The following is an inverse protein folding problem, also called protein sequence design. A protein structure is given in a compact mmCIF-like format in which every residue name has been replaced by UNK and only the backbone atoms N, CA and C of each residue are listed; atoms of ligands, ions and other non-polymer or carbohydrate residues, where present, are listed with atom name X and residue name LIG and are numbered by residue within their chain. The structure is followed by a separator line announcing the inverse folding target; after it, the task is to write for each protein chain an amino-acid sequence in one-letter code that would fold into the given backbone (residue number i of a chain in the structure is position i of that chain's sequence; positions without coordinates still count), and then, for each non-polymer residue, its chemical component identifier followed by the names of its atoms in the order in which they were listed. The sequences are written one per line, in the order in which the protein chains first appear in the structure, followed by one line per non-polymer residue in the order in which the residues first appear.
data_IF_173765014951
#
_entry.id   IF_173765014951
#
_cell.length_a   1.000
_cell.length_b   1.000
_cell.length_c   1.000
_cell.angle_alpha   90.00
_cell.angle_beta   90.00
_cell.angle_gamma   90.00
#
_symmetry.space_group_name_H-M   'P 1'
#
loop_
_entity.id
_entity.type
_entity.pdbx_description
1 polymer ?
#
# COMPACT_ATOMS: atom_id res chain seq x y z
N UNK A 1 44.71 -88.30 -53.36
CA UNK A 1 44.83 -86.85 -52.18
C UNK A 1 44.23 -87.14 -50.94
N UNK A 2 44.41 -86.52 -50.00
CA UNK A 2 44.68 -86.67 -48.83
C UNK A 2 42.78 -87.36 -47.64
N UNK A 3 42.98 -88.26 -47.20
CA UNK A 3 41.89 -88.60 -46.46
C UNK A 3 41.01 -87.42 -45.41
N UNK A 4 39.69 -87.79 -45.12
CA UNK A 4 38.62 -87.07 -44.41
C UNK A 4 38.30 -86.90 -42.87
N UNK A 5 37.93 -86.12 -42.22
CA UNK A 5 36.41 -86.61 -41.41
C UNK A 5 35.18 -85.86 -41.34
N UNK A 6 33.98 -87.03 -41.75
CA UNK A 6 32.36 -86.65 -41.00
C UNK A 6 32.58 -85.99 -39.61
N UNK A 7 31.42 -85.22 -39.61
CA UNK A 7 30.52 -85.33 -38.07
C UNK A 7 29.00 -84.71 -37.92
N UNK A 8 28.10 -84.91 -37.69
CA UNK A 8 26.81 -84.43 -37.41
C UNK A 8 26.71 -82.97 -36.35
N UNK A 9 25.69 -82.16 -36.12
CA UNK A 9 25.00 -81.85 -34.96
C UNK A 9 23.26 -81.17 -35.71
N UNK A 10 22.47 -81.36 -35.44
CA UNK A 10 21.39 -81.17 -34.15
C UNK A 10 20.96 -79.70 -33.73
N UNK A 11 20.05 -78.46 -34.10
CA UNK A 11 18.86 -78.96 -33.25
C UNK A 11 18.72 -77.70 -32.97
N UNK A 12 17.09 -76.99 -32.31
CA UNK A 12 17.02 -75.94 -32.51
C UNK A 12 16.89 -75.32 -30.85
N UNK A 13 16.98 -74.15 -30.61
CA UNK A 13 17.16 -73.45 -29.13
C UNK A 13 16.33 -72.28 -29.18
N UNK A 14 15.52 -72.03 -28.94
CA UNK A 14 14.44 -71.29 -28.51
C UNK A 14 15.11 -69.68 -28.03
N UNK A 15 14.25 -68.85 -28.26
CA UNK A 15 14.41 -67.52 -27.84
C UNK A 15 13.94 -67.19 -26.44
N UNK A 16 14.84 -67.07 -25.39
CA UNK A 16 14.60 -66.46 -24.00
C UNK A 16 14.03 -64.81 -23.85
N UNK A 17 12.61 -64.81 -23.84
CA UNK A 17 12.04 -63.69 -23.64
C UNK A 17 12.70 -63.15 -21.92
N UNK A 18 13.72 -62.27 -21.31
CA UNK A 18 13.68 -61.82 -19.95
C UNK A 18 12.25 -61.13 -19.37
N UNK A 19 11.53 -62.30 -18.86
CA UNK A 19 10.55 -61.17 -17.85
C UNK A 19 11.26 -60.28 -16.84
N UNK A 20 11.10 -58.99 -16.80
CA UNK A 20 11.94 -58.19 -15.74
C UNK A 20 10.57 -57.95 -14.65
N UNK A 21 10.53 -59.40 -13.98
CA UNK A 21 9.40 -59.00 -13.09
C UNK A 21 9.82 -57.80 -11.65
N UNK A 22 8.99 -56.90 -12.23
CA UNK A 22 9.15 -55.78 -11.27
C UNK A 22 7.94 -56.05 -10.39
N UNK A 23 8.87 -56.37 -9.06
CA UNK A 23 8.23 -57.24 -8.04
C UNK A 23 7.45 -56.12 -7.36
N UNK A 24 5.84 -56.50 -6.92
CA UNK A 24 4.70 -55.53 -6.20
C UNK A 24 4.83 -54.83 -5.27
N UNK A 25 6.22 -54.75 -4.91
CA UNK A 25 6.72 -54.19 -3.68
C UNK A 25 7.84 -53.13 -4.01
N UNK A 26 8.44 -53.40 -5.35
CA UNK A 26 9.45 -52.28 -5.70
C UNK A 26 8.17 -51.08 -6.14
N UNK A 27 6.95 -51.65 -7.01
CA UNK A 27 6.49 -50.48 -7.44
C UNK A 27 5.49 -49.66 -6.24
N UNK A 28 5.46 -50.67 -4.96
CA UNK A 28 4.97 -50.07 -3.57
C UNK A 28 5.53 -49.28 -3.17
N UNK A 29 6.77 -49.64 -3.08
CA UNK A 29 7.94 -48.54 -2.19
C UNK A 29 7.71 -47.46 -2.93
N UNK A 30 8.02 -47.31 -5.01
CA UNK A 30 7.97 -46.25 -5.61
C UNK A 30 6.75 -45.06 -5.28
N UNK A 31 5.31 -46.04 -5.16
CA UNK A 31 4.42 -45.30 -4.92
C UNK A 31 4.31 -44.81 -3.58
N UNK A 32 4.63 -44.94 -1.94
CA UNK A 32 5.29 -44.70 -0.84
C UNK A 32 6.54 -43.63 -1.37
N UNK A 33 7.42 -43.45 -1.92
CA UNK A 33 8.19 -42.47 -2.07
C UNK A 33 7.82 -41.38 -3.29
N UNK A 34 6.65 -42.03 -3.88
CA UNK A 34 6.07 -40.30 -4.48
C UNK A 34 5.17 -39.71 -3.62
N UNK A 35 4.35 -40.71 -2.80
CA UNK A 35 3.43 -40.20 -1.68
C UNK A 35 4.02 -39.30 -1.07
N UNK A 36 5.33 -39.65 -0.27
CA UNK A 36 6.28 -38.94 0.58
C UNK A 36 6.64 -38.02 -0.11
N UNK A 37 7.11 -38.12 -1.07
CA UNK A 37 7.40 -36.71 -2.40
C UNK A 37 6.70 -35.93 -2.50
N UNK A 38 5.15 -36.75 -2.51
CA UNK A 38 3.65 -35.33 -2.41
C UNK A 38 3.22 -34.66 -1.02
N UNK A 39 3.63 -35.47 -0.09
CA UNK A 39 3.32 -35.22 0.88
C UNK A 39 3.86 -34.15 1.80
N UNK A 40 5.68 -34.12 1.36
CA UNK A 40 6.34 -33.19 1.77
C UNK A 40 6.45 -32.10 1.26
N UNK A 41 5.47 -31.91 0.45
CA UNK A 41 5.18 -30.78 -0.62
C UNK A 41 3.46 -30.40 -0.38
N UNK A 42 3.30 -30.04 0.77
CA UNK A 42 1.77 -29.44 0.96
C UNK A 42 1.65 -28.36 0.51
N UNK A 43 0.83 -27.95 -0.12
CA UNK A 43 0.82 -26.25 -0.69
C UNK A 43 1.05 -25.28 0.65
N UNK A 44 1.82 -25.01 0.35
CA UNK A 44 2.14 -23.36 1.51
C UNK A 44 1.21 -22.78 1.51
N UNK A 45 0.28 -22.86 2.97
CA UNK A 45 -1.05 -22.41 3.37
C UNK A 45 -0.48 -20.57 3.36
N UNK A 46 -1.41 -19.99 2.43
CA UNK A 46 -1.08 -18.39 2.52
C UNK A 46 -1.38 -17.83 3.64
N UNK A 47 -0.28 -16.85 4.03
CA UNK A 47 -0.24 -15.98 5.27
C UNK A 47 -1.56 -14.61 4.62
N UNK A 48 -1.98 -14.52 5.57
CA UNK A 48 -3.68 -13.83 5.83
C UNK A 48 -2.84 -12.76 6.34
N UNK A 49 -2.12 -11.74 5.94
CA UNK A 49 -1.49 -10.56 6.36
C UNK A 49 -2.28 -9.43 6.49
N UNK A 50 -3.49 -9.38 5.75
CA UNK A 50 -4.55 -8.79 6.35
C UNK A 50 -5.12 -8.67 7.48
N UNK A 51 -5.49 -9.83 7.56
CA UNK A 51 -6.18 -10.13 9.21
C UNK A 51 -5.57 -10.19 10.02
N UNK A 52 -4.24 -10.39 9.96
CA UNK A 52 -2.93 -10.59 11.24
C UNK A 52 -3.22 -8.32 11.41
N UNK A 53 -2.84 -7.63 10.55
CA UNK A 53 -2.86 -6.47 10.30
C UNK A 53 -4.55 -5.93 10.97
N UNK A 54 -5.68 -6.42 10.77
CA UNK A 54 -6.87 -5.76 11.69
C UNK A 54 -7.03 -6.10 12.89
N UNK A 55 -6.13 -7.37 13.23
CA UNK A 55 -5.59 -7.56 14.68
C UNK A 55 -5.29 -7.20 15.63
N UNK A 56 -4.15 -5.84 14.85
CA UNK A 56 -3.23 -4.88 15.67
C UNK A 56 -3.95 -4.31 16.72
N UNK A 57 -3.67 -3.62 17.49
CA UNK A 57 -4.42 -2.78 18.63
C UNK A 57 -4.83 -1.54 17.86
N UNK A 58 -6.09 -0.95 18.58
CA UNK A 58 -6.37 -0.09 17.74
C UNK A 58 -5.80 1.37 18.49
N UNK A 59 -5.11 2.89 17.76
CA UNK A 59 -4.59 3.59 18.24
C UNK A 59 -5.34 4.74 18.12
N UNK A 60 -5.41 5.57 18.72
CA UNK A 60 -6.60 6.88 19.21
C UNK A 60 -5.86 8.51 18.07
N UNK A 61 -5.88 8.41 17.28
CA UNK A 61 -5.35 9.45 16.70
C UNK A 61 -6.14 10.54 16.01
N UNK A 62 -6.26 12.02 16.39
CA UNK A 62 -6.74 12.43 16.25
C UNK A 62 -7.42 12.73 14.31
N UNK A 63 -8.23 12.59 13.91
CA UNK A 63 -9.40 13.01 12.44
C UNK A 63 -8.98 14.03 12.17
N UNK A 64 -8.66 14.75 10.97
CA UNK A 64 -8.34 15.71 10.03
C UNK A 64 -9.50 16.66 10.05
N UNK A 65 -9.80 17.75 10.15
CA UNK A 65 -10.72 18.74 10.25
C UNK A 65 -11.82 18.59 9.18
N UNK A 66 -12.60 18.22 9.20
CA UNK A 66 -13.79 18.07 7.66
C UNK A 66 -13.27 17.38 6.20
N UNK A 67 -12.55 16.15 7.32
CA UNK A 67 -12.01 14.96 6.12
C UNK A 67 -13.27 14.37 5.31
N UNK A 68 -14.28 14.33 6.02
CA UNK A 68 -15.36 13.91 5.11
C UNK A 68 -15.91 14.74 3.92
N UNK A 69 -15.74 15.96 4.24
CA UNK A 69 -16.09 17.23 2.97
C UNK A 69 -15.06 16.90 1.91
N UNK A 70 -13.54 16.80 2.41
CA UNK A 70 -12.67 16.53 1.64
C UNK A 70 -12.49 15.47 0.83
N UNK A 71 -13.37 14.29 1.50
CA UNK A 71 -13.40 13.12 0.38
C UNK A 71 -14.94 13.02 -0.05
N UNK A 72 -15.88 13.85 -0.49
CA UNK A 72 -17.13 13.70 -0.78
C UNK A 72 -17.10 13.90 -2.37
N UNK A 73 -15.87 14.33 -3.47
CA UNK A 73 -16.09 13.94 -4.70
C UNK A 73 -15.68 12.28 -4.85
N UNK A 74 -15.79 11.48 -3.96
CA UNK A 74 -15.16 10.30 -4.60
C UNK A 74 -16.59 9.62 -4.51
N UNK A 75 -16.88 8.75 -5.97
CA UNK A 75 -17.84 8.06 -5.73
C UNK A 75 -17.46 6.47 -5.32
N UNK A 76 -18.47 5.76 -4.59
CA UNK A 76 -18.12 4.77 -4.45
C UNK A 76 -18.57 3.44 -5.69
N UNK A 77 -19.58 3.86 -6.17
CA UNK A 77 -20.85 3.02 -7.13
C UNK A 77 -19.93 3.04 -8.58
N UNK A 78 -19.09 3.50 -8.86
CA UNK A 78 -18.33 3.21 -10.04
C UNK A 78 -17.13 1.87 -9.80
N UNK A 79 -17.83 0.52 -10.60
CA UNK A 79 -16.59 0.15 -10.31
C UNK A 79 -15.59 0.04 -11.41
N UNK A 80 -13.83 -0.48 -10.90
CA UNK A 80 -12.77 0.01 -10.90
C UNK A 80 -12.52 1.37 -11.14
N UNK A 81 -13.28 2.29 -10.66
CA UNK A 81 -12.66 3.83 -10.51
C UNK A 81 -11.24 3.62 -9.14
N UNK A 82 -10.24 3.70 -9.89
CA UNK A 82 -9.03 4.27 -8.80
C UNK A 82 -8.91 4.96 -7.80
N UNK A 83 -9.27 5.96 -8.14
CA UNK A 83 -9.53 7.32 -6.97
C UNK A 83 -10.13 6.32 -5.44
N UNK A 84 -11.88 5.63 -6.01
CA UNK A 84 -12.47 4.99 -4.74
C UNK A 84 -11.70 3.93 -4.74
N UNK A 85 -10.17 2.90 -5.51
CA UNK A 85 -10.19 2.42 -5.01
C UNK A 85 -8.78 2.73 -4.10
N UNK A 86 -8.19 3.97 -3.90
CA UNK A 86 -7.11 4.62 -2.63
C UNK A 86 -8.29 4.68 -1.43
N UNK A 87 -9.49 5.35 -1.78
CA UNK A 87 -10.13 5.58 -0.67
C UNK A 87 -10.49 4.09 0.02
N UNK A 88 -10.95 3.00 -0.47
CA UNK A 88 -11.25 1.78 0.41
C UNK A 88 -10.03 1.36 0.67
N UNK A 89 -8.39 1.26 0.05
CA UNK A 89 -7.67 1.15 1.03
C UNK A 89 -7.36 1.44 2.44
N UNK A 90 -8.06 3.00 2.45
CA UNK A 90 -8.18 3.45 3.70
C UNK A 90 -8.92 3.59 4.87
N UNK A 91 -10.11 4.23 3.89
CA UNK A 91 -11.54 4.48 4.73
C UNK A 91 -12.89 4.03 4.36
N UNK A 92 -13.87 4.26 5.11
CA UNK A 92 -15.22 3.75 4.69
C UNK A 92 -16.16 4.75 5.41
N UNK A 93 -16.69 5.28 4.14
CA UNK A 93 -18.13 6.59 5.43
C UNK A 93 -19.02 5.58 6.10
N UNK A 94 -19.09 5.70 7.32
CA UNK A 94 -19.85 5.26 8.45
C UNK A 94 -18.89 5.73 9.62
N UNK A 95 -20.30 5.95 10.26
CA UNK A 95 -19.76 7.30 11.12
C UNK A 95 -18.82 6.51 12.30
N UNK A 96 -18.06 7.97 12.59
CA UNK A 96 -16.80 7.98 13.25
C UNK A 96 -17.13 7.39 14.88
N UNK A 97 -16.88 6.16 15.11
CA UNK A 97 -17.47 5.81 16.56
C UNK A 97 -15.77 6.82 17.65
N UNK A 98 -16.86 8.02 18.59
CA UNK A 98 -16.32 8.73 18.95
C UNK A 98 -15.67 8.62 20.56
N UNK A 99 -14.38 8.55 20.83
CA UNK A 99 -14.12 7.48 21.99
C UNK A 99 -14.47 5.51 21.89
N UNK A 100 -13.26 5.36 22.82
CA UNK A 100 -13.09 3.81 22.65
C UNK A 100 -14.80 2.84 23.08
N UNK A 101 -15.06 2.30 21.70
CA UNK A 101 -16.44 1.65 21.19
C UNK A 101 -15.63 0.66 20.38
N UNK A 102 -16.53 -0.58 21.16
CA UNK A 102 -16.55 -2.19 20.49
C UNK A 102 -17.74 -2.20 19.37
N UNK A 103 -17.39 -2.98 18.66
CA UNK A 103 -18.36 -3.33 17.14
C UNK A 103 -19.65 -3.32 17.56
N UNK A 104 -19.94 -3.76 19.03
CA UNK A 104 -21.46 -4.02 19.61
C UNK A 104 -22.19 -2.70 20.34
N UNK A 105 -20.83 -1.45 20.32
CA UNK A 105 -20.76 -0.25 20.74
C UNK A 105 -20.63 -0.54 22.64
N UNK A 106 -20.25 -1.55 23.05
CA UNK A 106 -19.17 -1.35 24.28
C UNK A 106 -18.32 -0.20 24.31
N UNK A 107 -18.07 0.58 25.47
CA UNK A 107 -16.96 1.28 25.93
C UNK A 107 -15.81 0.60 26.13
N UNK A 108 -14.51 0.81 25.12
CA UNK A 108 -13.68 -0.21 25.47
C UNK A 108 -12.37 0.69 26.49
N UNK A 109 -13.03 2.05 26.89
CA UNK A 109 -11.57 2.59 27.63
C UNK A 109 -12.86 3.34 28.80
N UNK A 110 -13.23 2.88 29.64
CA UNK A 110 -14.09 3.57 30.78
C UNK A 110 -13.59 4.23 31.78
N UNK A 111 -12.03 4.06 31.75
CA UNK A 111 -11.30 5.46 32.30
C UNK A 111 -11.21 6.92 31.83
N UNK A 112 -10.88 6.52 30.19
CA UNK A 112 -10.92 7.80 29.61
C UNK A 112 -12.45 8.99 29.60
N UNK A 113 -13.33 8.10 29.73
CA UNK A 113 -15.02 8.70 29.49
C UNK A 113 -15.00 9.10 31.23
N UNK A 114 -13.98 8.41 31.97
CA UNK A 114 -14.44 9.03 33.51
C UNK A 114 -14.27 10.26 33.88
N UNK A 115 -12.65 10.84 32.94
CA UNK A 115 -11.88 11.87 32.69
C UNK A 115 -12.53 13.41 32.03
N UNK A 116 -13.12 12.99 30.98
CA UNK A 116 -13.67 13.72 30.25
C UNK A 116 -15.31 14.22 30.52
N UNK A 117 -15.35 15.58 30.52
CA UNK A 117 -16.65 15.91 31.01
C UNK A 117 -17.83 15.33 30.47
N UNK A 118 -18.82 15.33 30.98
CA UNK A 118 -19.86 14.95 30.68
C UNK A 118 -20.94 15.16 29.63
N UNK A 119 -20.81 16.97 29.45
CA UNK A 119 -21.55 17.51 28.58
C UNK A 119 -20.43 17.67 27.52
N UNK A 120 -19.50 17.85 27.21
CA UNK A 120 -18.95 17.36 25.71
C UNK A 120 -18.64 16.07 25.47
N UNK A 121 -19.00 14.97 26.22
CA UNK A 121 -19.48 13.76 25.54
C UNK A 121 -21.04 13.92 25.27
N UNK A 122 -21.67 14.24 25.66
CA UNK A 122 -22.89 14.63 24.89
C UNK A 122 -23.17 15.45 23.80
N UNK A 123 -22.27 16.28 23.59
CA UNK A 123 -22.49 16.76 22.56
C UNK A 123 -21.89 16.18 21.22
N UNK A 124 -21.02 15.23 21.37
CA UNK A 124 -20.15 14.42 20.43
C UNK A 124 -20.65 12.99 19.92
N UNK A 125 -21.84 12.74 21.30
CA UNK A 125 -22.89 11.34 21.44
C UNK A 125 -23.65 11.60 20.21
N UNK A 126 -23.92 13.41 19.62
CA UNK A 126 -25.05 12.74 18.42
C UNK A 126 -26.72 12.56 19.42
N UNK A 127 -27.01 13.44 20.16
CA UNK A 127 -27.97 13.40 20.92
C UNK A 127 -28.28 12.77 21.93
N UNK A 128 -28.37 13.49 23.64
CA UNK A 128 -29.54 13.26 24.08
C UNK A 128 -29.00 14.27 25.60
N UNK A 129 -28.95 15.67 25.82
CA UNK A 129 -29.60 16.57 26.82
C UNK A 129 -29.06 18.15 26.22
N UNK A 130 -30.19 18.41 26.21
CA UNK A 130 -30.19 19.77 26.09
C UNK A 130 -30.82 20.69 24.82
N UNK A 131 -32.07 21.69 25.04
CA UNK A 131 -32.94 22.37 24.06
C UNK A 131 -32.14 23.53 23.26
N UNK A 132 -31.33 23.17 22.34
CA UNK A 132 -31.31 24.05 21.41
C UNK A 132 -32.80 24.01 20.45
N UNK A 133 -33.88 24.92 21.01
CA UNK A 133 -34.97 25.23 20.32
C UNK A 133 -34.52 25.44 18.99
N UNK A 134 -35.27 24.90 17.81
CA UNK A 134 -36.30 25.14 17.37
C UNK A 134 -36.24 24.00 16.07
N UNK A 135 -37.19 22.59 16.32
CA UNK A 135 -37.37 22.53 14.69
C UNK A 135 -37.20 21.30 14.30
N UNK A 136 -36.60 20.01 14.55
CA UNK A 136 -36.40 19.01 13.30
C UNK A 136 -35.91 17.75 13.92
N UNK A 137 -36.23 16.53 13.97
CA UNK A 137 -35.14 16.00 14.21
C UNK A 137 -34.87 15.21 12.88
N UNK A 138 -33.71 15.79 12.34
CA UNK A 138 -33.47 16.15 11.10
C UNK A 138 -32.33 15.08 10.76
N UNK A 139 -32.13 14.41 9.57
CA UNK A 139 -30.62 13.47 9.01
C UNK A 139 -29.54 14.44 9.21
N UNK A 140 -28.37 14.12 9.10
CA UNK A 140 -27.23 14.48 9.31
C UNK A 140 -27.48 15.67 8.05
N UNK A 141 -27.46 17.11 8.02
CA UNK A 141 -27.01 18.22 7.02
C UNK A 141 -25.99 18.04 6.52
N UNK A 142 -25.83 17.99 5.37
CA UNK A 142 -24.47 17.81 4.50
C UNK A 142 -24.64 19.27 3.53
N UNK A 143 -23.74 20.11 3.46
CA UNK A 143 -22.58 19.76 4.01
C UNK A 143 -22.60 20.26 5.40
N UNK A 144 -21.69 19.78 6.70
CA UNK A 144 -21.74 19.57 7.55
C UNK A 144 -21.64 21.39 8.39
N UNK A 145 -22.62 21.40 9.40
CA UNK A 145 -22.38 22.63 10.27
C UNK A 145 -21.45 23.25 11.08
N UNK A 146 -20.32 21.64 10.99
CA UNK A 146 -19.14 22.01 11.95
C UNK A 146 -18.47 21.08 11.48
N UNK A 147 -16.98 21.80 11.12
CA UNK A 147 -15.68 21.12 10.78
C UNK A 147 -15.43 19.53 11.72
N UNK A 148 -16.12 19.48 12.81
CA UNK A 148 -15.49 18.28 14.20
C UNK A 148 -16.49 17.79 14.54
N UNK A 149 -17.89 17.83 13.61
CA UNK A 149 -18.70 16.93 14.38
C UNK A 149 -18.91 15.94 13.97
N UNK A 150 -19.03 15.08 14.59
CA UNK A 150 -19.03 13.06 14.02
C UNK A 150 -18.77 12.74 12.59
N UNK A 151 -17.28 12.87 12.39
CA UNK A 151 -17.43 13.18 11.06
C UNK A 151 -17.81 11.15 10.39
N UNK A 152 -18.65 11.44 8.75
CA UNK A 152 -19.33 9.89 8.88
C UNK A 152 -17.93 9.18 7.94
N UNK A 153 -16.84 9.55 8.54
CA UNK A 153 -15.41 8.79 7.87
C UNK A 153 -14.33 8.00 8.71
N UNK A 154 -14.36 6.89 8.23
CA UNK A 154 -13.63 6.06 9.27
C UNK A 154 -12.34 4.95 8.44
N UNK A 155 -11.20 5.11 9.80
CA UNK A 155 -10.17 4.49 8.97
C UNK A 155 -10.55 2.83 9.10
N UNK A 156 -10.84 2.61 8.44
CA UNK A 156 -11.37 0.83 8.21
C UNK A 156 -11.43 0.30 6.43
N UNK A 157 -10.12 0.77 5.90
CA UNK A 157 -9.87 0.15 4.56
C UNK A 157 -9.61 -1.41 4.22
N UNK A 158 -8.91 -1.64 2.97
CA UNK A 158 -8.67 -2.73 2.49
C UNK A 158 -7.43 -2.79 2.17
N UNK A 159 -6.23 -2.30 2.90
CA UNK A 159 -4.74 -2.97 2.53
C UNK A 159 -4.12 -3.68 2.11
N UNK A 160 -3.75 -4.14 1.03
CA UNK A 160 -2.85 -5.48 1.15
C UNK A 160 -3.62 -6.58 1.04
N UNK A 161 -4.38 -6.83 0.28
CA UNK A 161 -5.66 -7.86 -0.01
C UNK A 161 -5.32 -9.37 -0.11
N UNK A 162 -5.23 -10.22 0.07
CA UNK A 162 -5.11 -11.74 0.14
C UNK A 162 -5.09 -11.96 -1.31
N UNK A 163 -4.19 -12.52 -1.97
CA UNK A 163 -3.84 -13.16 -3.39
C UNK A 163 -5.57 -14.00 -3.64
N UNK A 164 -5.97 -14.42 -2.55
CA UNK A 164 -7.59 -15.12 -3.23
C UNK A 164 -8.53 -14.72 -2.02
N UNK A 165 -9.91 -15.09 -2.30
CA UNK A 165 -10.54 -14.07 -1.39
C UNK A 165 -11.26 -15.29 -0.22
N UNK A 166 -10.31 -14.81 0.54
CA UNK A 166 -10.25 -15.77 2.35
C UNK A 166 -11.35 -14.79 2.93
N UNK A 167 -12.33 -15.09 3.91
CA UNK A 167 -13.35 -14.55 4.38
C UNK A 167 -12.20 -13.18 5.13
N UNK A 168 -13.44 -12.02 4.89
CA UNK A 168 -12.90 -10.79 5.22
C UNK A 168 -12.81 -10.54 6.32
N UNK A 169 -12.23 -10.55 7.49
CA UNK A 169 -12.33 -10.79 8.80
C UNK A 169 -12.44 -9.16 9.40
N UNK A 170 -12.57 -8.06 8.41
CA UNK A 170 -12.22 -6.86 9.01
C UNK A 170 -11.36 -5.88 8.36
N UNK A 171 -11.49 -4.70 8.29
CA UNK A 171 -10.63 -3.85 7.75
C UNK A 171 -9.33 -3.41 8.61
N UNK A 172 -8.29 -2.56 7.88
CA UNK A 172 -7.18 -1.90 8.35
C UNK A 172 -7.50 -0.64 9.01
N UNK A 173 -7.45 -0.71 10.74
CA UNK A 173 -8.01 0.66 11.59
C UNK A 173 -6.82 1.41 12.12
N UNK A 174 -5.90 1.20 11.38
CA UNK A 174 -4.03 2.02 12.04
C UNK A 174 -3.85 1.85 10.98
N UNK A 175 -2.67 3.16 10.62
CA UNK A 175 -1.68 3.40 10.03
C UNK A 175 -0.31 2.99 10.68
N UNK A 176 0.76 2.42 9.14
CA UNK A 176 2.12 1.47 9.49
C UNK A 176 3.12 2.55 8.71
N UNK A 177 4.50 2.30 8.72
CA UNK A 177 5.51 2.87 7.88
C UNK A 177 5.54 2.75 6.57
N UNK A 178 4.26 1.36 6.28
CA UNK A 178 4.22 1.74 4.44
C UNK A 178 3.59 2.83 4.00
N UNK A 179 2.31 3.25 5.04
CA UNK A 179 1.76 4.58 4.77
C UNK A 179 2.44 5.97 4.52
N UNK A 180 3.43 5.98 5.44
CA UNK A 180 4.77 6.62 4.89
C UNK A 180 5.21 6.76 3.48
N UNK A 181 5.89 5.40 3.56
CA UNK A 181 6.22 4.88 1.89
C UNK A 181 5.08 5.60 0.99
N UNK A 182 3.82 4.85 1.00
CA UNK A 182 3.41 5.71 -0.04
C UNK A 182 2.73 6.97 -0.51
N UNK A 183 2.81 7.72 0.85
CA UNK A 183 3.02 9.12 0.58
C UNK A 183 3.99 9.82 0.34
N UNK A 184 4.98 9.32 0.18
CA UNK A 184 6.64 9.69 0.11
C UNK A 184 6.63 10.02 -1.72
N UNK A 185 6.06 8.59 -2.49
CA UNK A 185 5.96 8.24 -3.87
C UNK A 185 5.18 9.32 -4.30
N UNK A 186 3.72 9.14 -3.80
CA UNK A 186 2.57 9.90 -4.05
C UNK A 186 2.87 11.95 -4.46
N UNK A 187 3.93 12.28 -3.38
CA UNK A 187 4.56 13.64 -3.10
C UNK A 187 5.38 13.65 -3.86
N UNK A 188 6.30 12.77 -4.36
CA UNK A 188 7.39 12.76 -5.37
C UNK A 188 6.55 12.70 -7.02
N UNK A 189 5.23 11.92 -7.04
CA UNK A 189 4.40 12.37 -8.00
C UNK A 189 4.16 13.57 -8.61
N UNK A 190 4.04 14.60 -7.34
CA UNK A 190 3.98 15.82 -7.99
C UNK A 190 2.16 16.30 -7.75
N UNK A 191 1.57 15.50 -6.84
CA UNK A 191 -0.22 15.74 -6.46
C UNK A 191 0.20 16.94 -5.76
N UNK A 192 0.96 17.13 -4.75
CA UNK A 192 0.81 18.33 -3.82
C UNK A 192 1.27 19.36 -4.39
N UNK A 193 2.13 19.56 -5.69
CA UNK A 193 2.43 20.66 -6.54
C UNK A 193 1.48 21.08 -7.37
N UNK A 194 0.45 20.23 -7.79
CA UNK A 194 -0.60 20.39 -8.79
C UNK A 194 -1.63 21.01 -8.07
N UNK A 195 -2.30 20.50 -7.00
CA UNK A 195 -3.16 20.79 -5.94
C UNK A 195 -2.56 22.29 -5.39
N UNK A 196 -1.16 22.70 -5.20
CA UNK A 196 -0.62 24.02 -5.20
C UNK A 196 -1.24 25.08 -6.06
N UNK A 197 -0.91 24.56 -7.04
CA UNK A 197 -1.44 25.79 -8.56
C UNK A 197 -2.73 25.76 -8.03
N UNK A 198 -3.44 24.72 -8.44
CA UNK A 198 -5.12 24.75 -8.28
C UNK A 198 -5.39 25.56 -7.07
N UNK A 199 -5.13 25.28 -6.02
CA UNK A 199 -5.55 26.24 -5.02
C UNK A 199 -4.84 27.29 -4.93
N UNK A 200 -4.08 27.89 -5.32
CA UNK A 200 -3.48 29.66 -5.92
C UNK A 200 -4.38 30.20 -6.55
N UNK A 201 -4.80 29.47 -8.10
CA UNK A 201 -5.51 29.89 -8.81
C UNK A 201 -6.69 30.22 -8.84
N UNK A 202 -7.65 29.21 -7.66
CA UNK A 202 -8.88 29.69 -6.83
C UNK A 202 -8.80 30.64 -6.35
N UNK A 203 -8.20 30.89 -5.37
CA UNK A 203 -7.88 31.74 -4.29
C UNK A 203 -7.70 32.68 -4.97
N UNK A 204 -6.25 32.90 -5.66
CA UNK A 204 -5.99 34.50 -5.61
C UNK A 204 -5.81 34.98 -7.38
N UNK A 205 -5.74 33.82 -8.26
CA UNK A 205 -5.62 34.46 -10.06
C UNK A 205 -7.03 34.30 -10.25
N UNK A 206 -8.04 34.17 -9.80
CA UNK A 206 -9.61 33.88 -10.49
C UNK A 206 -9.05 33.06 -11.74
N UNK A 207 -7.96 32.15 -12.13
CA UNK A 207 -7.96 31.63 -13.11
C UNK A 207 -9.03 30.41 -13.76
N UNK A 208 -9.11 29.94 -12.74
CA UNK A 208 -10.11 28.85 -12.49
C UNK A 208 -11.85 29.74 -12.56
N UNK A 209 -12.10 29.97 -14.15
CA UNK A 209 -13.92 29.68 -13.68
C UNK A 209 -14.93 29.07 -12.82
N UNK A 210 -14.93 28.80 -11.35
CA UNK A 210 -15.71 27.85 -10.80
C UNK A 210 -16.50 28.83 -10.05
N UNK A 211 -17.71 28.87 -10.42
CA UNK A 211 -18.76 30.06 -9.96
C UNK A 211 -18.75 29.28 -8.59
N UNK A 212 -19.25 30.24 -8.02
CA UNK A 212 -19.51 30.09 -6.51
C UNK A 212 -20.87 30.41 -6.19
N UNK A 213 -21.43 29.49 -7.38
CA UNK A 213 -22.89 29.56 -7.47
C UNK A 213 -24.04 29.06 -6.29
N UNK A 214 -24.86 30.45 -5.65
CA UNK A 214 -25.81 29.71 -5.19
C UNK A 214 -26.72 28.51 -5.14
N UNK A 215 -26.68 27.61 -4.33
CA UNK A 215 -26.75 26.61 -4.55
C UNK A 215 -28.41 26.46 -5.07
N UNK A 216 -28.08 26.26 -6.10
CA UNK A 216 -29.78 26.21 -7.21
C UNK A 216 -29.36 24.53 -7.85
N UNK A 217 -29.51 23.19 -7.38
CA UNK A 217 -29.65 21.88 -8.25
C UNK A 217 -29.04 22.02 -9.33
N UNK A 218 -27.79 22.15 -9.44
CA UNK A 218 -26.63 21.76 -10.30
C UNK A 218 -25.26 21.29 -9.94
N UNK A 219 -25.90 19.83 -9.60
CA UNK A 219 -25.15 19.61 -8.04
C UNK A 219 -23.58 19.24 -7.96
N UNK A 220 -22.68 19.25 -9.37
CA UNK A 220 -21.29 18.59 -9.33
C UNK A 220 -20.62 19.74 -9.18
N UNK A 221 -20.80 21.30 -9.80
CA UNK A 221 -19.73 22.46 -9.44
C UNK A 221 -19.71 23.40 -8.27
N UNK A 222 -21.07 22.78 -7.54
CA UNK A 222 -20.69 23.14 -6.03
C UNK A 222 -20.16 22.70 -5.17
N UNK A 223 -20.35 21.10 -5.71
CA UNK A 223 -19.45 20.46 -4.19
C UNK A 223 -18.00 20.37 -4.57
N UNK A 224 -17.65 20.75 -5.51
CA UNK A 224 -15.89 20.93 -6.34
C UNK A 224 -16.16 22.18 -5.63
N UNK A 225 -16.54 23.39 -5.90
CA UNK A 225 -16.25 24.56 -5.54
C UNK A 225 -16.39 24.81 -3.54
N UNK A 226 -17.09 23.75 -3.13
CA UNK A 226 -17.15 23.73 -1.62
C UNK A 226 -15.89 23.03 -0.95
N UNK A 227 -15.38 22.20 -1.76
CA UNK A 227 -13.96 21.44 -1.27
C UNK A 227 -12.96 22.40 -1.70
N UNK A 228 -12.94 23.04 -2.94
CA UNK A 228 -12.06 23.88 -2.83
C UNK A 228 -12.16 25.09 -1.84
N UNK A 229 -13.08 25.57 -1.44
CA UNK A 229 -13.06 26.57 -0.15
C UNK A 229 -12.25 25.77 0.89
N UNK A 230 -13.07 24.96 1.51
CA UNK A 230 -12.66 23.93 2.27
C UNK A 230 -11.37 23.61 2.51
N UNK A 231 -10.50 23.35 1.38
CA UNK A 231 -9.14 23.25 1.11
C UNK A 231 -8.42 24.61 1.30
N UNK A 232 -8.88 25.77 0.68
CA UNK A 232 -7.79 26.95 0.87
C UNK A 232 -8.24 27.86 2.29
N UNK A 233 -9.44 27.32 2.79
CA UNK A 233 -9.80 27.81 4.02
C UNK A 233 -8.87 26.86 5.39
N UNK A 234 -8.24 25.39 5.31
CA UNK A 234 -7.46 24.56 6.14
C UNK A 234 -6.41 25.11 5.66
N UNK A 235 -5.80 25.51 4.69
CA UNK A 235 -4.40 26.32 4.15
C UNK A 235 -4.78 27.17 4.90
N UNK A 236 -5.19 28.05 4.94
CA UNK A 236 -4.98 29.60 5.59
C UNK A 236 -4.95 29.19 6.90
N UNK A 237 -5.98 28.22 7.77
CA UNK A 237 -5.63 28.09 9.05
C UNK A 237 -5.11 27.45 9.57
N UNK A 238 -4.11 26.33 8.27
CA UNK A 238 -2.95 26.05 9.34
C UNK A 238 -2.87 24.41 9.94
N UNK A 239 -4.23 24.05 9.39
CA UNK A 239 -4.72 22.81 9.36
C UNK A 239 -4.53 22.28 8.25
N UNK A 240 -4.22 22.23 6.83
CA UNK A 240 -3.60 21.86 5.98
C UNK A 240 -2.04 20.37 6.55
N UNK A 241 -2.47 19.80 5.39
CA UNK A 241 -1.49 18.97 4.85
C UNK A 241 -0.07 19.71 4.59
N UNK A 242 0.67 20.65 5.66
CA UNK A 242 1.87 21.44 5.26
C UNK A 242 3.15 19.92 4.27
N UNK A 243 3.54 20.89 3.57
CA UNK A 243 5.02 20.49 3.06
C UNK A 243 5.90 20.08 4.02
N UNK A 244 6.66 21.24 5.02
CA UNK A 244 7.30 20.62 5.96
C UNK A 244 6.84 19.58 7.34
N UNK A 245 5.63 19.41 7.28
CA UNK A 245 4.75 18.36 8.03
C UNK A 245 5.18 16.68 7.36
N UNK A 246 4.74 17.07 5.86
CA UNK A 246 5.19 15.21 5.08
C UNK A 246 6.74 14.95 4.79
N UNK A 247 7.35 16.25 5.33
CA UNK A 247 9.36 16.27 4.72
C UNK A 247 9.20 15.87 6.00
N UNK A 248 9.31 15.97 7.08
CA UNK A 248 9.76 15.83 8.50
C UNK A 248 9.03 14.19 8.93
N UNK A 249 8.14 14.14 8.81
CA UNK A 249 7.53 12.87 8.51
C UNK A 249 8.15 11.50 7.68
N UNK A 250 8.72 11.74 5.92
CA UNK A 250 9.74 11.12 5.41
C UNK A 250 10.63 10.83 5.93
N UNK A 251 11.36 12.29 6.50
CA UNK A 251 13.24 12.13 6.87
C UNK A 251 12.87 11.70 8.18
N UNK A 252 12.38 11.52 8.71
CA UNK A 252 12.18 10.55 10.20
C UNK A 252 11.64 9.70 10.05
N UNK A 253 10.81 9.18 8.99
CA UNK A 253 10.49 7.47 8.97
C UNK A 253 11.56 6.65 8.25
N UNK A 254 11.37 7.71 6.92
CA UNK A 254 12.26 6.84 5.54
C UNK A 254 13.77 6.77 5.80
N UNK A 255 13.59 7.90 6.43
CA UNK A 255 15.55 8.90 5.79
C UNK A 255 15.60 9.68 4.78
N UNK A 256 14.48 9.48 3.95
CA UNK A 256 14.21 9.98 2.86
C UNK A 256 13.53 11.74 2.42
N UNK A 257 13.91 12.17 1.57
CA UNK A 257 14.27 13.62 1.78
C UNK A 257 13.11 14.00 0.46
N UNK A 258 12.23 14.68 0.15
CA UNK A 258 11.83 15.34 -0.71
C UNK A 258 12.06 16.21 -1.06
N UNK A 259 11.20 16.46 -2.81
CA UNK A 259 12.46 17.82 -2.80
C UNK A 259 11.52 19.39 -2.06
N UNK A 260 10.69 19.26 -1.51
CA UNK A 260 9.91 20.39 -0.40
C UNK A 260 10.95 20.39 0.24
N UNK A 261 11.15 19.10 1.07
CA UNK A 261 11.73 19.39 2.04
C UNK A 261 13.41 19.85 2.20
N UNK A 262 13.89 19.97 0.67
CA UNK A 262 15.05 20.34 0.53
C UNK A 262 15.41 21.57 0.63
N UNK A 263 14.11 22.33 0.19
CA UNK A 263 13.96 24.11 0.17
C UNK A 263 14.25 24.58 1.29
N UNK A 264 13.38 23.86 2.03
CA UNK A 264 12.79 23.85 3.59
C UNK A 264 14.45 23.57 4.64
N UNK A 265 15.26 23.49 4.21
CA UNK A 265 16.69 23.25 5.04
C UNK A 265 16.30 22.72 7.13
N UNK A 266 15.90 21.46 6.75
CA UNK A 266 14.82 20.98 8.20
C UNK A 266 15.86 20.50 9.05
N UNK A 267 15.83 20.68 9.93
CA UNK A 267 16.86 20.66 11.28
C UNK A 267 17.19 18.94 11.58
N UNK A 268 15.30 18.39 11.03
CA UNK A 268 14.66 17.21 11.85
C UNK A 268 15.76 15.67 11.69
N UNK A 269 15.53 14.99 12.66
CA UNK A 269 16.37 13.89 12.90
C UNK A 269 15.80 12.81 11.49
N UNK A 270 16.97 12.19 11.34
CA UNK A 270 16.90 11.18 9.61
C UNK A 270 17.18 9.87 9.98
N UNK A 271 16.01 9.45 9.67
CA UNK A 271 16.49 7.73 9.75
C UNK A 271 17.47 6.84 8.79
N UNK A 272 18.54 7.53 8.69
CA UNK A 272 19.49 7.10 7.97
C UNK A 272 19.55 4.95 7.70
N UNK A 273 19.22 4.58 8.89
CA UNK A 273 19.30 3.14 8.83
C UNK A 273 18.07 2.52 8.05
N UNK A 274 16.94 3.47 8.08
CA UNK A 274 16.05 2.49 7.16
C UNK A 274 16.34 2.50 6.15
N UNK A 275 16.65 3.41 5.04
CA UNK A 275 16.63 3.51 3.70
C UNK A 275 18.15 2.47 3.30
N UNK A 276 18.89 2.18 3.56
CA UNK A 276 19.51 1.42 3.77
C UNK A 276 19.65 -0.13 4.36
N UNK A 277 18.75 -0.40 5.09
CA UNK A 277 18.32 -1.66 5.44
C UNK A 277 16.74 -2.32 4.71
N UNK A 278 15.76 -1.38 3.94
CA UNK A 278 14.95 -1.72 2.87
C UNK A 278 15.10 -2.30 2.19
N UNK A 279 16.28 -1.40 1.38
CA UNK A 279 16.72 -1.63 -0.15
C UNK A 279 17.99 -2.79 0.15
N UNK A 280 18.53 -3.06 1.14
CA UNK A 280 19.89 -4.13 1.71
C UNK A 280 18.55 -5.70 1.34
N UNK A 281 17.23 -5.27 2.19
CA UNK A 281 16.19 -6.38 1.92
C UNK A 281 15.45 -6.81 0.53
N UNK A 282 15.39 -5.82 0.09
CA UNK A 282 14.96 -6.44 -0.96
C UNK A 282 15.90 -7.08 -1.85
N UNK A 283 17.29 -6.24 -1.94
CA UNK A 283 18.50 -6.81 -2.49
C UNK A 283 18.58 -8.12 -2.30
N UNK A 284 18.60 -8.95 -1.10
CA UNK A 284 18.96 -10.40 -0.81
C UNK A 284 17.29 -11.13 -1.03
N UNK A 285 16.19 -10.40 -1.01
CA UNK A 285 15.05 -10.94 -1.37
C UNK A 285 15.19 -11.39 -2.98
N UNK A 286 16.11 -10.64 -3.57
CA UNK A 286 15.76 -10.65 -5.06
C UNK A 286 17.42 -11.95 -5.37
N UNK A 287 18.52 -11.93 -4.58
CA UNK A 287 19.27 -12.89 -4.58
C UNK A 287 18.68 -14.34 -4.17
N UNK A 288 17.89 -14.40 -3.15
CA UNK A 288 16.66 -15.81 -2.93
C UNK A 288 16.15 -16.35 -4.17
N UNK A 289 15.57 -15.24 -5.03
CA UNK A 289 14.80 -16.05 -6.02
C UNK A 289 15.68 -16.45 -6.93
N UNK A 290 16.75 -15.35 -7.23
CA UNK A 290 17.46 -15.95 -8.19
C UNK A 290 17.98 -17.53 -7.97
N UNK A 291 18.72 -18.14 -6.58
CA UNK A 291 19.03 -19.32 -6.30
C UNK A 291 18.00 -20.37 -6.52
N UNK A 292 17.02 -19.66 -5.92
CA UNK A 292 15.81 -20.32 -5.81
C UNK A 292 15.47 -20.99 -8.09
N UNK A 293 15.27 -20.27 -8.58
CA UNK A 293 15.13 -20.51 -9.68
C UNK A 293 16.11 -21.37 -10.30
N UNK A 294 17.33 -20.94 -10.01
CA UNK A 294 18.74 -21.47 -10.38
C UNK A 294 18.72 -23.42 -9.97
N UNK A 295 18.38 -23.07 -8.75
CA UNK A 295 18.17 -24.48 -8.30
C UNK A 295 16.91 -25.47 -8.96
N UNK A 296 15.75 -24.94 -9.56
CA UNK A 296 14.78 -25.06 -9.72
C UNK A 296 15.24 -25.76 -10.88
N UNK A 297 16.10 -24.79 -12.19
CA UNK A 297 16.87 -25.32 -13.31
C UNK A 297 17.46 -26.48 -13.49
N UNK A 298 18.33 -26.42 -12.37
CA UNK A 298 19.30 -27.34 -12.56
C UNK A 298 18.89 -28.94 -11.57
N UNK A 299 18.02 -28.55 -10.73
CA UNK A 299 17.28 -30.13 -10.25
C UNK A 299 15.59 -30.65 -11.17
N UNK A 300 15.55 -30.36 -11.95
CA UNK A 300 14.82 -30.78 -12.83
C UNK A 300 13.02 -30.54 -12.61
N UNK A 301 12.95 -30.62 -11.28
CA UNK A 301 12.11 -30.70 -10.15
C UNK A 301 11.66 -29.07 -9.59
N UNK A 302 10.32 -28.53 -9.25
CA UNK A 302 9.49 -27.43 -8.96
C UNK A 302 10.31 -27.10 -7.53
N UNK A 303 11.15 -27.73 -7.19
CA UNK A 303 11.79 -27.30 -5.75
C UNK A 303 13.00 -27.19 -5.79
N UNK A 304 13.47 -26.37 -6.60
CA UNK A 304 14.91 -25.90 -5.65
C UNK A 304 15.21 -24.79 -4.82
N UNK A 305 15.90 -26.03 -4.42
CA UNK A 305 16.34 -25.43 -2.38
C UNK A 305 17.38 -24.23 -2.39
N UNK A 306 16.84 -22.85 -2.02
CA UNK A 306 17.85 -21.95 -1.41
C UNK A 306 18.33 -21.93 -0.01
N UNK A 307 19.66 -21.76 -0.02
CA UNK A 307 20.53 -21.63 0.80
C UNK A 307 19.57 -21.13 1.84
N UNK A 308 19.82 -22.19 3.28
CA UNK A 308 19.48 -21.79 4.50
C UNK A 308 20.05 -20.48 5.11
N UNK A 309 21.38 -20.45 4.89
CA UNK A 309 21.88 -19.13 5.10
C UNK A 309 21.46 -18.34 4.86
N UNK A 310 20.98 -17.82 3.08
CA UNK A 310 20.46 -16.40 2.68
C UNK A 310 18.84 -16.13 3.59
N UNK A 311 18.31 -17.27 4.21
CA UNK A 311 16.73 -17.15 4.81
C UNK A 311 17.23 -16.44 6.24
N UNK A 312 18.67 -17.05 7.00
CA UNK A 312 18.69 -16.31 7.76
C UNK A 312 19.14 -15.06 7.98
N UNK A 313 20.19 -14.58 6.87
CA UNK A 313 20.49 -13.12 6.44
C UNK A 313 19.33 -12.29 6.07
N UNK A 314 18.45 -12.82 5.60
CA UNK A 314 16.90 -12.07 5.60
C UNK A 314 16.16 -11.70 6.67
N UNK A 315 16.16 -13.01 7.45
CA UNK A 315 16.04 -12.46 8.36
C UNK A 315 16.19 -11.56 9.71
N UNK A 316 18.24 -11.65 9.70
CA UNK A 316 18.30 -10.57 10.63
C UNK A 316 18.74 -9.26 9.67
N UNK A 317 18.34 -9.15 8.68
CA UNK A 317 18.48 -7.73 8.13
C UNK A 317 16.78 -7.35 8.33
N UNK A 318 15.64 -8.29 8.28
CA UNK A 318 14.51 -7.97 9.25
C UNK A 318 14.60 -7.57 10.01
N UNK A 319 15.08 -8.18 10.98
CA UNK A 319 15.04 -7.88 12.50
C UNK A 319 15.70 -6.16 13.04
N UNK A 320 16.64 -5.98 11.95
CA UNK A 320 17.17 -4.72 12.12
C UNK A 320 16.14 -4.04 11.06
N UNK A 321 15.72 -4.25 10.57
CA UNK A 321 14.74 -2.94 9.59
C UNK A 321 13.30 -2.71 10.75
N UNK A 322 12.81 -4.04 10.96
CA UNK A 322 12.05 -4.04 11.84
C UNK A 322 12.21 -3.21 13.65
N UNK A 323 13.54 -2.52 13.36
CA UNK A 323 13.57 -1.57 14.95
C UNK A 323 13.93 -0.64 14.48
N UNK A 324 14.17 -0.02 12.96
CA UNK A 324 13.97 0.99 12.22
C UNK A 324 12.58 1.61 11.74
N UNK A 325 11.46 1.24 12.42
CA UNK A 325 9.97 1.49 12.06
C UNK A 325 9.27 2.19 13.68
N UNK A 326 10.19 2.33 14.30
CA UNK A 326 10.11 2.61 15.47
C UNK A 326 9.89 4.34 15.66
N UNK A 327 10.65 5.05 15.19
CA UNK A 327 9.86 6.78 14.66
C UNK A 327 8.91 6.38 14.04
N UNK A 328 8.08 6.08 13.16
CA UNK A 328 7.08 6.12 12.67
C UNK A 328 6.06 6.10 14.10
N UNK A 329 6.32 5.40 15.19
CA UNK A 329 5.13 5.35 16.02
C UNK A 329 5.50 6.54 17.02
N UNK A 330 5.88 7.71 16.81
CA UNK A 330 6.32 8.50 17.89
C UNK A 330 5.63 10.08 17.40
N UNK A 331 5.61 10.60 18.47
CA UNK A 331 5.28 12.26 18.05
C UNK A 331 3.76 12.39 17.24
N UNK A 332 3.58 13.55 16.00
CA UNK A 332 3.02 13.84 15.15
C UNK A 332 3.20 13.23 14.27
N UNK A 333 3.48 11.75 14.02
CA UNK A 333 3.33 11.02 12.61
C UNK A 333 2.31 10.55 12.15
N UNK A 334 1.67 9.86 13.16
CA UNK A 334 0.80 9.01 12.42
C UNK A 334 -0.72 10.47 11.73
N UNK A 335 -0.49 11.54 12.89
CA UNK A 335 -1.22 12.60 12.32
C UNK A 335 -1.16 13.30 11.24
N UNK A 336 0.09 13.34 10.81
CA UNK A 336 0.96 13.99 9.28
C UNK A 336 0.44 12.98 8.46
N UNK A 337 0.58 11.79 8.38
CA UNK A 337 0.31 10.78 7.68
C UNK A 337 -1.34 10.53 7.22
N UNK A 338 -1.98 10.51 8.03
CA UNK A 338 -3.13 10.40 8.30
C UNK A 338 -4.30 11.86 7.11
N UNK A 339 -3.23 12.88 8.02
CA UNK A 339 -3.50 14.25 6.75
C UNK A 339 -2.81 13.88 5.65
N UNK A 340 -2.04 13.65 5.58
CA UNK A 340 -1.08 13.42 4.39
C UNK A 340 -1.93 12.22 3.24
N UNK A 341 -2.62 11.44 3.88
CA UNK A 341 -3.38 10.43 2.94
C UNK A 341 -4.40 11.49 2.46
N UNK A 342 -5.28 11.85 3.21
CA UNK A 342 -6.76 12.45 3.24
C UNK A 342 -6.60 13.72 2.17
N UNK A 343 -5.61 14.34 2.09
CA UNK A 343 -5.48 15.59 1.38
C UNK A 343 -4.63 15.20 0.18
N UNK A 344 -3.79 13.83 -0.21
CA UNK A 344 -3.57 13.52 -1.79
C UNK A 344 -4.70 12.83 -2.29
N UNK A 345 -5.68 11.73 -1.60
CA UNK A 345 -6.93 11.01 -2.33
C UNK A 345 -7.71 12.65 -2.50
N UNK A 346 -7.97 13.57 -1.72
CA UNK A 346 -9.20 14.57 -2.09
C UNK A 346 -8.43 15.42 -3.44
N UNK A 347 -6.80 15.48 -3.41
CA UNK A 347 -6.03 16.12 -4.58
C UNK A 347 -6.81 15.18 -6.07
N UNK A 348 -6.38 14.04 -6.06
CA UNK A 348 -6.77 12.57 -7.15
C UNK A 348 -7.89 13.48 -7.69
N UNK A 349 -9.39 13.17 -6.60
CA UNK A 349 -10.57 13.99 -6.98
C UNK A 349 -10.94 14.79 -7.57
N UNK A 350 -10.04 15.98 -6.88
CA UNK A 350 -10.36 17.78 -6.97
C UNK A 350 -9.41 17.76 -8.71
N UNK A 351 -8.44 17.26 -9.04
CA UNK A 351 -7.84 17.01 -10.26
C UNK A 351 -9.12 16.22 -11.41
N UNK A 352 -9.20 15.56 -11.25
CA UNK A 352 -10.60 14.93 -12.12
C UNK A 352 -11.79 15.71 -12.17
N UNK A 353 -12.03 16.27 -11.30
CA UNK A 353 -12.98 16.71 -11.27
C UNK A 353 -13.05 18.53 -12.18
N UNK A 354 -11.79 18.95 -12.47
CA UNK A 354 -11.12 19.82 -12.68
C UNK A 354 -10.45 19.48 -14.30
N UNK A 355 -10.48 18.64 -14.52
CA UNK A 355 -10.10 18.19 -15.99
C UNK A 355 -9.98 19.12 -17.15
N UNK A 356 -11.27 19.04 -17.49
CA UNK A 356 -11.73 19.98 -18.50
C UNK A 356 -11.60 21.19 -18.09
N UNK A 357 -11.69 22.12 -16.86
CA UNK A 357 -11.79 23.47 -16.37
C UNK A 357 -9.92 23.84 -16.90
N UNK A 358 -9.19 23.16 -16.38
CA UNK A 358 -7.57 23.06 -16.66
C UNK A 358 -6.98 22.58 -18.16
N UNK A 359 -7.54 22.57 -19.06
CA UNK A 359 -7.43 22.48 -20.66
C UNK A 359 -6.49 21.09 -20.96
N UNK A 360 -7.31 19.99 -19.83
CA UNK A 360 -6.41 18.42 -20.05
C UNK A 360 -8.19 17.54 -20.67
N UNK A 361 -7.64 17.05 -22.33
CA UNK A 361 -8.58 16.92 -22.81
C UNK A 361 -9.59 15.98 -22.47
N UNK A 362 -10.33 15.82 -22.99
CA UNK A 362 -11.79 15.31 -22.19
C UNK A 362 -11.76 13.71 -22.61
N UNK A 363 -10.74 13.03 -23.41
CA UNK A 363 -10.62 11.44 -23.40
C UNK A 363 -9.69 11.20 -22.15
N UNK A 364 -9.20 12.13 -21.63
CA UNK A 364 -7.97 11.94 -20.74
C UNK A 364 -8.89 11.12 -18.73
N UNK A 365 -9.45 9.87 -18.88
CA UNK A 365 -10.27 9.70 -17.96
C UNK A 365 -9.85 9.55 -17.15
N UNK A 366 -8.36 8.56 -17.41
CA UNK A 366 -7.89 8.03 -15.59
C UNK A 366 -6.95 8.52 -15.01
N UNK A 367 -6.44 7.88 -13.84
CA UNK A 367 -5.17 8.98 -13.38
C UNK A 367 -4.51 9.21 -14.35
N UNK A 368 -3.56 8.00 -14.63
CA UNK A 368 -2.82 7.74 -14.90
C UNK A 368 -2.49 8.63 -16.54
N UNK A 369 -3.50 9.26 -17.08
CA UNK A 369 -3.66 9.97 -17.91
C UNK A 369 -3.98 11.38 -17.58
N UNK A 370 -4.65 11.65 -16.56
CA UNK A 370 -5.08 13.23 -16.38
C UNK A 370 -3.79 13.87 -15.36
N UNK A 371 -3.09 12.82 -14.74
CA UNK A 371 -2.10 13.57 -13.65
C UNK A 371 -0.66 13.45 -14.42
N UNK A 372 -0.55 13.35 -15.02
CA UNK A 372 0.84 13.54 -15.70
C UNK A 372 0.18 14.74 -16.51
N UNK A 373 -0.56 15.02 -17.30
CA UNK A 373 -1.42 16.27 -18.11
C UNK A 373 -1.09 17.19 -17.51
N UNK A 374 -1.60 17.20 -15.95
CA UNK A 374 -2.07 18.11 -15.11
C UNK A 374 -0.45 18.75 -14.63
N UNK A 375 0.26 18.12 -14.35
CA UNK A 375 1.90 18.35 -14.01
C UNK A 375 2.34 18.97 -14.95
N UNK A 376 2.48 18.32 -16.58
CA UNK A 376 2.71 19.27 -17.48
C UNK A 376 2.11 20.87 -17.93
N UNK A 377 0.87 20.62 -17.39
CA UNK A 377 0.21 21.93 -17.30
C UNK A 377 0.55 23.02 -16.40
N UNK A 378 0.22 22.61 -14.99
CA UNK A 378 -0.10 23.47 -13.50
C UNK A 378 1.73 23.72 -13.41
N UNK A 379 2.43 22.66 -13.41
CA UNK A 379 3.31 22.55 -12.69
C UNK A 379 4.92 23.05 -13.98
N UNK A 380 5.23 22.58 -14.80
CA UNK A 380 5.93 22.80 -15.80
C UNK A 380 5.51 24.08 -16.70
N UNK A 381 4.20 24.26 -16.48
CA UNK A 381 3.68 25.13 -17.91
C UNK A 381 3.90 25.21 -19.15
N UNK A 382 3.95 23.76 -19.80
CA UNK A 382 4.40 23.17 -21.28
C UNK A 382 2.98 22.65 -20.84
N UNK A 383 2.92 22.49 -22.85
CA UNK A 383 1.93 21.67 -23.49
C UNK A 383 2.23 19.84 -23.16
N UNK A 384 1.14 19.07 -23.25
CA UNK A 384 0.89 18.13 -22.83
C UNK A 384 1.83 17.04 -23.47
N UNK A 385 2.91 16.32 -22.71
CA UNK A 385 3.64 15.70 -23.86
C UNK A 385 3.30 14.28 -23.50
N UNK A 386 3.67 12.67 -24.44
CA UNK A 386 3.37 11.64 -23.73
C UNK A 386 4.96 11.73 -24.12
N UNK A 387 5.09 11.45 -22.87
CA UNK A 387 7.06 10.52 -22.42
C UNK A 387 6.93 9.32 -22.72
N UNK A 388 7.88 8.32 -22.69
CA UNK A 388 8.15 6.98 -23.11
C UNK A 388 7.93 6.25 -21.49
N UNK A 389 8.05 7.22 -20.41
CA UNK A 389 7.50 6.50 -19.05
C UNK A 389 6.62 7.37 -18.53
N UNK A 390 5.56 6.75 -18.27
CA UNK A 390 4.20 7.24 -17.60
C UNK A 390 4.64 7.55 -16.24
N UNK A 391 5.41 8.82 -15.72
CA UNK A 391 5.06 9.03 -13.92
C UNK A 391 4.42 8.80 -13.22
N UNK A 392 3.05 9.01 -13.46
CA UNK A 392 1.88 8.55 -12.60
C UNK A 392 2.05 6.81 -12.45
N UNK A 393 2.43 6.06 -13.50
CA UNK A 393 2.79 4.44 -13.31
C UNK A 393 3.80 4.29 -11.85
N UNK A 394 4.60 4.55 -12.44
CA UNK A 394 5.73 4.10 -11.69
C UNK A 394 5.80 4.77 -10.60
N UNK A 395 5.29 6.00 -10.28
CA UNK A 395 5.50 6.32 -8.60
C UNK A 395 4.49 5.21 -8.14
N UNK A 396 2.76 5.30 -8.58
CA UNK A 396 2.31 4.45 -8.08
C UNK A 396 2.70 3.16 -7.71
N UNK A 397 3.28 2.33 -8.80
CA UNK A 397 3.39 0.89 -8.40
C UNK A 397 4.84 0.60 -7.12
N UNK A 398 5.90 1.77 -7.10
CA UNK A 398 6.59 1.33 -6.20
C UNK A 398 5.70 2.13 -4.83
N UNK A 399 4.90 2.92 -4.76
CA UNK A 399 4.08 3.24 -3.56
C UNK A 399 3.25 2.14 -3.08
N UNK A 400 2.67 1.58 -4.35
CA UNK A 400 1.67 0.32 -3.82
C UNK A 400 2.66 -0.98 -3.42
N UNK A 401 3.67 -1.46 -3.97
CA UNK A 401 4.26 -2.63 -3.60
C UNK A 401 5.17 -2.59 -2.54
N UNK A 402 5.61 -1.14 -2.33
CA UNK A 402 6.85 -0.87 -1.33
C UNK A 402 6.20 -0.57 0.18
N UNK A 403 4.30 -0.17 -0.35
CA UNK A 403 3.59 -0.19 1.29
C UNK A 403 3.70 -1.73 1.66
N UNK A 404 2.83 -2.36 0.30
CA UNK A 404 2.32 -3.74 1.20
C UNK A 404 3.64 -4.72 1.34
N UNK A 405 4.45 -4.54 0.89
CA UNK A 405 6.13 -5.32 1.74
C UNK A 405 6.42 -4.25 3.01
N UNK A 406 6.15 -3.17 3.11
CA UNK A 406 6.04 -2.68 4.56
C UNK A 406 5.19 -3.25 5.50
N UNK A 407 4.05 -3.68 5.33
CA UNK A 407 2.61 -3.85 5.57
C UNK A 407 2.78 -5.22 5.86
N UNK A 408 3.43 -6.13 5.14
CA UNK A 408 3.66 -7.83 5.41
C UNK A 408 4.57 -7.16 6.74
N UNK A 409 5.94 -6.78 6.47
CA UNK A 409 7.07 -7.13 7.70
C UNK A 409 6.45 -6.79 9.15
N UNK A 410 5.03 -5.91 9.37
CA UNK A 410 4.32 -5.56 10.71
C UNK A 410 4.08 -6.98 11.79
N UNK A 411 3.73 -7.79 10.56
CA UNK A 411 2.78 -9.04 10.72
C UNK A 411 3.47 -10.70 10.75
N UNK A 412 4.44 -10.72 10.46
CA UNK A 412 5.04 -11.60 9.76
C UNK A 412 5.47 -11.88 10.62
N UNK A 413 6.13 -13.24 11.01
CA UNK A 413 6.99 -13.84 11.84
C UNK A 413 8.41 -14.15 11.07
N UNK A 414 9.12 -13.66 10.60
CA UNK A 414 10.47 -13.44 10.14
C UNK A 414 11.33 -14.07 10.84
N UNK A 415 11.64 -15.09 12.10
CA UNK A 415 11.90 -16.05 13.15
C UNK A 415 12.11 -16.65 12.36
N UNK A 416 11.12 -17.38 11.93
CA UNK A 416 10.47 -18.81 11.65
C UNK A 416 11.60 -18.75 10.29
N UNK A 417 12.54 -19.53 10.36
CA UNK A 417 13.21 -19.86 9.38
C UNK A 417 13.39 -21.09 8.59
N UNK A 418 12.74 -22.06 9.19
CA UNK A 418 12.69 -23.61 8.55
C UNK A 418 12.40 -23.92 7.13
N UNK A 419 12.42 -24.68 6.85
CA UNK A 419 11.63 -25.26 5.35
C UNK A 419 9.96 -24.76 5.29
N UNK A 420 9.35 -24.48 4.81
CA UNK A 420 7.63 -24.48 4.92
C UNK A 420 7.59 -23.31 6.31
N UNK A 421 8.53 -22.86 6.37
CA UNK A 421 8.22 -22.13 8.02
C UNK A 421 7.70 -20.50 7.62
N UNK A 422 6.91 -19.59 8.13
CA UNK A 422 6.81 -18.52 7.94
C UNK A 422 7.38 -17.59 6.96
N UNK A 423 8.48 -17.14 7.36
CA UNK A 423 9.53 -16.59 6.48
C UNK A 423 9.60 -17.20 4.80
N UNK A 424 10.03 -18.30 4.62
CA UNK A 424 9.79 -18.67 3.20
C UNK A 424 8.59 -18.55 2.82
N UNK A 425 7.20 -19.33 3.32
CA UNK A 425 6.17 -19.49 2.77
C UNK A 425 5.57 -17.96 2.16
N UNK A 426 6.29 -16.59 3.26
CA UNK A 426 5.87 -15.06 2.77
C UNK A 426 6.78 -15.00 1.98
N UNK A 427 7.85 -14.99 1.46
CA UNK A 427 8.87 -14.80 0.58
C UNK A 427 8.38 -15.43 -0.77
N UNK A 428 7.94 -16.73 -1.00
CA UNK A 428 7.07 -17.24 -2.21
C UNK A 428 5.96 -16.41 -2.59
N UNK A 429 5.30 -15.63 -1.77
CA UNK A 429 3.76 -14.97 -1.84
C UNK A 429 4.64 -13.00 -2.18
N UNK A 430 5.13 -12.69 -1.69
CA UNK A 430 5.54 -11.64 -2.06
C UNK A 430 6.76 -11.03 -2.97
N UNK A 431 7.10 -12.12 -3.78
CA UNK A 431 8.15 -12.21 -4.73
C UNK A 431 7.32 -11.14 -6.27
N UNK A 432 6.49 -11.40 -6.85
CA UNK A 432 5.92 -10.45 -7.57
C UNK A 432 5.57 -9.03 -6.87
N UNK A 433 5.90 -8.83 -5.73
CA UNK A 433 5.71 -7.43 -5.08
C UNK A 433 7.13 -6.94 -5.11
N UNK A 434 8.02 -7.42 -4.57
CA UNK A 434 9.43 -6.86 -4.65
C UNK A 434 9.85 -6.92 -6.12
N UNK A 435 9.53 -7.53 -7.24
CA UNK A 435 10.11 -7.80 -8.39
C UNK A 435 9.45 -6.35 -9.22
N UNK A 436 8.10 -6.19 -8.91
CA UNK A 436 7.13 -4.88 -9.35
C UNK A 436 7.73 -3.38 -8.79
N UNK A 437 8.20 -3.51 -7.19
CA UNK A 437 8.32 -2.56 -6.48
C UNK A 437 10.27 -2.34 -7.28
N UNK A 438 11.01 -3.39 -7.45
CA UNK A 438 12.27 -3.10 -8.26
C UNK A 438 12.36 -2.43 -9.82
N UNK A 439 11.37 -3.09 -10.19
CA UNK A 439 11.04 -2.63 -11.64
C UNK A 439 10.88 -0.87 -11.42
N UNK A 440 9.85 -0.40 -11.09
CA UNK A 440 9.35 0.42 -10.98
C UNK A 440 10.27 1.54 -10.75
N UNK A 441 11.17 0.89 -9.37
CA UNK A 441 12.10 2.21 -8.81
C UNK A 441 13.14 2.08 -9.68
N UNK A 442 13.63 1.11 -10.46
CA UNK A 442 15.17 1.61 -11.35
C UNK A 442 14.49 2.09 -12.76
N UNK A 443 13.49 2.24 -13.02
CA UNK A 443 12.52 2.76 -14.19
C UNK A 443 12.02 4.15 -13.54
N UNK A 444 12.57 4.62 -12.24
CA UNK A 444 12.25 5.84 -11.62
C UNK A 444 13.62 6.75 -11.32
N UNK A 445 14.73 5.44 -10.94
CA UNK A 445 15.81 6.27 -10.34
C UNK A 445 16.89 6.31 -11.41
N UNK A 446 17.01 4.84 -12.41
CA UNK A 446 18.06 4.60 -13.43
C UNK A 446 18.48 3.53 -12.55
N UNK A 447 18.40 3.50 -11.19
CA UNK A 447 19.33 2.43 -10.36
C UNK A 447 18.81 0.71 -10.29
N UNK A 448 19.35 0.09 -10.65
CA UNK A 448 18.78 -1.27 -9.87
C UNK A 448 19.16 -2.05 -8.50
N UNK A 449 18.12 -1.64 -7.60
CA UNK A 449 18.53 -2.62 -6.31
C UNK A 449 18.57 -3.76 -6.14
N UNK A 450 18.58 -4.88 -7.50
CA UNK A 450 18.99 -6.02 -7.56
C UNK A 450 20.67 -6.28 -7.97
N UNK A 451 21.15 -5.26 -7.89
CA UNK A 451 22.89 -4.76 -8.37
C UNK A 451 23.32 -4.02 -7.24
N UNK A 452 22.53 -3.17 -6.63
CA UNK A 452 23.00 -2.36 -5.80
C UNK A 452 22.11 -2.62 -4.39
N UNK A 453 23.14 -2.72 -2.98
CA UNK A 453 22.17 -3.20 -2.25
C UNK A 453 22.01 -1.93 -1.52
N UNK A 454 22.76 -1.02 -1.46
CA UNK A 454 22.75 0.62 -0.72
C UNK A 454 22.51 1.76 -1.17
N UNK A 455 21.83 2.25 -2.54
CA UNK A 455 21.14 3.04 -3.20
C UNK A 455 20.89 4.21 -1.96
N UNK A 456 22.10 5.86 -2.70
CA UNK A 456 21.71 7.01 -1.54
C UNK A 456 20.76 7.73 -2.73
N UNK A 457 20.27 7.43 -3.41
CA UNK A 457 19.65 8.51 -4.08
C UNK A 457 18.23 9.41 -3.45
N UNK A 458 17.89 8.80 -2.44
CA UNK A 458 16.40 9.51 -2.00
C UNK A 458 16.87 10.68 -0.40
N UNK A 459 18.85 9.93 -0.29
CA UNK A 459 19.23 10.82 0.67
C UNK A 459 19.92 11.56 -0.19
N UNK A 460 20.32 11.45 -0.92
CA UNK A 460 21.44 12.66 -2.32
C UNK A 460 19.86 13.15 -2.83
N UNK A 461 19.72 13.96 -2.95
CA UNK A 461 19.91 15.69 -4.04
C UNK A 461 19.32 16.67 -2.99
#
# INVERSE_FOLDING_TARGET
MAKPPAYSTTGPAQSGAADIQVSDANVRDLARLLQRLTLASGPLTPINTQARLAAKPRLTVAFPPCASELLSLIKHDEPNDEIAGFFNDYFRFTRHRVFGQDLNGQELEPELISVLDGELMGCLAGGTAGPVLLAGGGAPRWPSDCCICSPCLTLDGRRNPPPSPLPNNGGIRRLFIGDALWLFYFERMGLSQILGAILDAYANNGRLPISNGSIEIGIRDDITALVLEIMVRQTQMGQASRVSERAFLSRRTLGWVTEGGRKLNLDSEVNTGFNVLFHKFIYHALEFYRDKRLAVAIQGANVGRPSAATLVTISETLELLTKRFEPFHYGRNYYNALNGIIWQIAALSVIRALARTLGIPGAFGDPHEFVPAAYDLLVLKRAVTSGDTNRYIVHRECARNGRDILLDLEVIDFRDTLEGGALDTWLAQVEPKVEAYRTSYRSMTGVDIGVTPTPVIEQQV
#
